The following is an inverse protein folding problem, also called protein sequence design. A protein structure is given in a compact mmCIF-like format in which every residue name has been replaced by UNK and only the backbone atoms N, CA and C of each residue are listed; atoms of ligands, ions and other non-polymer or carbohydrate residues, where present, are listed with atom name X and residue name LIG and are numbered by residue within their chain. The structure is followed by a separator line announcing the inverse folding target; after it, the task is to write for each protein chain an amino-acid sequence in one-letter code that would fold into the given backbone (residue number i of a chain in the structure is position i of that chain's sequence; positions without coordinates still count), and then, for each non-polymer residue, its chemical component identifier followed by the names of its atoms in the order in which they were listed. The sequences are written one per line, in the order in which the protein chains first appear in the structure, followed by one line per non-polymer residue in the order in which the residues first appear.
data_IF_000259484240
#
_entry.id   IF_000259484240
#
_cell.length_a   1.000
_cell.length_b   1.000
_cell.length_c   1.000
_cell.angle_alpha   90.00
_cell.angle_beta   90.00
_cell.angle_gamma   90.00
#
_symmetry.space_group_name_H-M   'P 1'
#
loop_
_entity.id
_entity.type
_entity.pdbx_description
1 polymer ?
#
# COMPACT_ATOMS: atom_id res chain seq x y z
N UNK A 1 12.11 -0.77 7.27
CA UNK A 1 11.94 -0.24 5.94
C UNK A 1 10.61 0.82 5.84
N UNK A 2 10.52 1.51 4.66
CA UNK A 2 9.43 2.04 4.64
C UNK A 2 8.55 1.72 3.04
N UNK A 3 7.18 1.00 3.26
CA UNK A 3 6.67 -0.07 2.33
C UNK A 3 5.42 0.83 1.97
N UNK A 4 5.22 0.72 0.41
CA UNK A 4 3.47 1.67 0.90
C UNK A 4 2.99 -0.10 -0.33
N UNK A 5 1.63 0.07 0.34
CA UNK A 5 0.80 -0.84 -0.15
C UNK A 5 -0.27 -0.38 -0.99
N UNK A 6 0.10 -0.41 -2.89
CA UNK A 6 -0.67 0.29 -4.10
C UNK A 6 -2.40 -0.32 -3.95
N UNK A 7 -3.17 0.04 -3.71
CA UNK A 7 -4.54 -0.22 -3.81
C UNK A 7 -5.50 0.48 -4.44
N UNK A 8 -5.58 -0.38 -6.21
CA UNK A 8 -6.50 0.22 -7.01
C UNK A 8 -8.07 0.25 -7.01
N UNK A 9 -7.92 -1.05 -6.16
CA UNK A 9 -9.67 -1.64 -5.74
C UNK A 9 -9.94 -2.63 -5.27
N UNK A 10 -10.48 -2.68 -4.55
CA UNK A 10 -10.98 -3.71 -3.34
C UNK A 10 -10.49 -4.91 -3.30
N UNK A 11 -10.19 -5.32 -4.38
CA UNK A 11 -9.33 -6.94 -4.48
C UNK A 11 -7.96 -7.22 -3.72
N UNK A 12 -7.31 -5.85 -4.40
CA UNK A 12 -5.93 -5.29 -3.93
C UNK A 12 -6.15 -5.60 -2.46
N UNK A 13 -7.08 -5.12 -1.81
CA UNK A 13 -7.11 -5.01 -0.17
C UNK A 13 -7.22 -6.16 0.31
N UNK A 14 -7.81 -7.48 -0.11
CA UNK A 14 -7.50 -8.42 0.58
C UNK A 14 -6.51 -9.38 0.15
N UNK A 15 -5.60 -9.16 -1.24
CA UNK A 15 -4.33 -9.45 -1.62
C UNK A 15 -3.54 -9.26 -0.99
N UNK A 16 -3.18 -7.10 -0.08
CA UNK A 16 -2.02 -7.60 0.37
C UNK A 16 -2.24 -7.08 1.49
N UNK A 17 -3.68 -7.08 2.45
CA UNK A 17 -3.82 -7.08 4.17
C UNK A 17 -2.66 -8.31 4.78
N UNK A 18 -2.50 -9.26 3.93
CA UNK A 18 -1.60 -10.34 4.75
C UNK A 18 0.05 -9.84 4.89
N UNK A 19 0.25 -9.19 4.12
CA UNK A 19 1.41 -8.14 4.39
C UNK A 19 1.12 -7.34 5.75
N UNK A 20 0.35 -6.37 5.99
CA UNK A 20 0.03 -5.40 6.61
C UNK A 20 0.12 -6.32 8.20
N UNK A 21 -0.45 -7.57 8.34
CA UNK A 21 -1.00 -8.77 9.59
C UNK A 21 0.20 -9.12 9.28
N UNK A 22 1.38 -9.70 8.68
CA UNK A 22 2.63 -10.22 9.24
C UNK A 22 3.43 -9.36 9.97
N UNK A 23 3.65 -7.94 9.08
CA UNK A 23 4.53 -7.13 9.46
C UNK A 23 4.07 -6.46 11.27
N UNK A 24 2.83 -6.48 11.49
CA UNK A 24 2.03 -6.13 12.57
C UNK A 24 2.15 -7.41 14.07
N UNK A 25 2.14 -8.37 13.23
CA UNK A 25 1.93 -9.82 13.77
C UNK A 25 3.63 -10.35 14.67
N UNK A 26 4.84 -9.80 13.82
CA UNK A 26 6.07 -10.02 13.72
C UNK A 26 6.87 -9.04 14.58
N UNK A 27 5.76 -7.68 14.71
CA UNK A 27 6.88 -6.47 15.67
C UNK A 27 8.00 -6.44 14.77
N UNK A 28 7.15 -6.82 13.29
CA UNK A 28 8.79 -6.08 12.22
C UNK A 28 9.21 -4.73 11.86
N UNK A 29 10.17 -3.96 12.16
CA UNK A 29 10.43 -2.56 12.32
C UNK A 29 10.62 -1.86 11.12
N UNK A 30 8.94 -2.79 10.25
CA UNK A 30 8.55 -2.07 8.61
C UNK A 30 7.46 -1.00 9.06
N UNK A 31 7.57 0.52 8.03
CA UNK A 31 6.74 1.50 8.47
C UNK A 31 6.01 0.97 6.87
N UNK A 32 4.33 1.11 7.28
CA UNK A 32 3.65 0.80 6.30
C UNK A 32 2.63 1.83 6.30
N UNK A 33 2.25 2.49 4.54
CA UNK A 33 1.45 3.28 3.83
C UNK A 33 0.39 2.73 2.98
N UNK A 34 -0.60 2.81 3.31
CA UNK A 34 -1.55 2.25 2.18
C UNK A 34 -1.80 2.70 1.43
N UNK A 35 -1.62 3.49 0.28
CA UNK A 35 -2.52 4.36 -0.86
C UNK A 35 -3.67 3.49 -1.64
N UNK A 36 -4.60 4.11 -1.46
CA UNK A 36 -6.12 4.18 -2.08
C UNK A 36 -6.18 4.48 -3.14
N UNK A 37 -6.10 4.45 -4.32
CA UNK A 37 -6.02 5.04 -5.58
C UNK A 37 -7.90 5.26 -5.88
N UNK A 38 -8.19 6.61 -5.62
CA UNK A 38 -9.70 6.65 -6.03
C UNK A 38 -9.94 7.04 -7.42
N UNK A 39 -11.09 7.32 -7.71
CA UNK A 39 -12.44 6.92 -7.53
C UNK A 39 -12.79 5.37 -7.52
N UNK A 40 -11.51 4.16 -7.47
CA UNK A 40 -12.06 3.34 -7.74
C UNK A 40 -12.07 2.39 -6.46
N UNK A 41 -12.25 3.16 -5.28
CA UNK A 41 -12.11 2.28 -3.74
C UNK A 41 -13.35 3.69 -3.16
N UNK A 42 -14.33 2.87 -2.74
CA UNK A 42 -15.63 3.91 -2.02
C UNK A 42 -15.26 4.07 -0.60
N UNK A 43 -14.31 3.00 -0.13
CA UNK A 43 -14.40 2.71 1.02
C UNK A 43 -13.21 1.98 1.44
N UNK A 44 -12.35 2.39 2.72
CA UNK A 44 -11.18 1.78 2.96
C UNK A 44 -11.42 0.74 4.56
N UNK A 45 -11.69 -0.13 4.31
CA UNK A 45 -12.18 -0.85 5.99
C UNK A 45 -11.27 -1.01 7.04
N UNK A 46 -9.67 -0.68 6.53
CA UNK A 46 -9.05 -0.45 7.75
C UNK A 46 -8.29 1.17 8.12
N UNK A 47 -9.22 1.59 7.50
CA UNK A 47 -9.04 3.48 7.84
C UNK A 47 -8.96 3.57 9.16
N UNK A 48 -9.40 2.69 9.85
CA UNK A 48 -8.99 3.36 11.85
C UNK A 48 -7.81 2.27 12.30
N UNK A 49 -7.36 1.90 11.52
CA UNK A 49 -6.38 1.04 11.84
C UNK A 49 -5.11 0.59 11.18
N UNK A 50 -5.16 1.49 10.67
CA UNK A 50 -4.08 1.69 9.80
C UNK A 50 -3.30 2.93 9.19
N UNK A 51 -2.31 3.36 8.54
CA UNK A 51 -1.94 4.40 8.14
C UNK A 51 -2.60 4.62 6.43
N UNK A 52 -3.10 5.30 5.91
CA UNK A 52 -3.81 5.57 4.74
C UNK A 52 -3.83 6.87 3.83
N UNK A 53 -3.51 6.96 2.81
CA UNK A 53 -3.17 8.16 1.92
C UNK A 53 -4.11 7.92 0.66
N UNK A 54 -4.93 8.81 0.26
CA UNK A 54 -5.49 9.03 -1.07
C UNK A 54 -4.48 9.82 -2.12
N UNK A 55 -3.47 10.90 -1.36
CA UNK A 55 -2.81 11.85 -1.71
C UNK A 55 -1.46 11.67 -2.74
N UNK A 56 -1.21 11.26 -4.11
CA UNK A 56 0.06 10.69 -3.95
C UNK A 56 1.74 12.01 -3.82
N UNK A 57 0.91 13.45 -3.26
CA UNK A 57 1.98 13.73 -2.83
C UNK A 57 2.82 13.21 -1.15
N UNK A 58 1.64 12.54 -0.43
CA UNK A 58 1.95 12.29 0.61
C UNK A 58 2.66 10.63 0.83
N UNK A 59 2.61 9.87 -0.31
CA UNK A 59 3.58 8.76 -0.94
C UNK A 59 4.87 9.46 -1.45
N UNK A 60 5.40 10.51 -2.10
CA UNK A 60 6.22 10.83 -2.29
C UNK A 60 6.89 11.11 -0.98
N UNK A 61 6.54 12.24 -0.40
CA UNK A 61 6.96 12.59 1.26
C UNK A 61 7.17 11.48 2.01
N UNK A 62 6.79 10.52 2.15
CA UNK A 62 6.59 9.01 2.66
C UNK A 62 8.36 8.27 2.55
N UNK A 63 8.28 8.30 1.25
CA UNK A 63 9.70 7.78 0.29
C UNK A 63 10.10 6.28 0.78
N UNK A 64 9.14 5.92 0.10
CA UNK A 64 9.64 4.39 -0.03
C UNK A 64 10.29 3.65 -0.45
N UNK A 65 10.77 3.01 0.50
CA UNK A 65 11.72 1.61 -0.26
C UNK A 65 11.25 1.12 -1.27
N UNK A 66 10.11 0.14 -1.05
CA UNK A 66 9.21 -0.48 -1.17
C UNK A 66 7.83 -0.48 -1.51
N UNK A 67 7.36 -0.92 -3.10
CA UNK A 67 6.12 -0.74 -3.51
C UNK A 67 5.24 -2.11 -3.69
N UNK A 68 4.26 -2.66 -2.51
CA UNK A 68 3.68 -4.18 -3.38
C UNK A 68 2.38 -3.40 -4.20
N UNK A 69 2.98 -4.14 -5.45
CA UNK A 69 1.26 -4.09 -6.70
C UNK A 69 0.62 -5.24 -6.85
N UNK A 70 -0.85 -5.37 -6.51
CA UNK A 70 -1.25 -6.04 -7.41
C UNK A 70 -1.56 -6.14 -8.33
N UNK A 71 -1.52 -7.40 -9.24
CA UNK A 71 -2.19 -7.18 -10.59
C UNK A 71 -1.07 -6.92 -11.57
N UNK A 72 -1.63 -6.36 -12.45
CA UNK A 72 -0.41 -6.12 -13.94
C UNK A 72 -0.34 -4.33 -14.35
N UNK A 73 -1.23 -3.67 -13.57
CA UNK A 73 -0.66 -2.38 -13.56
C UNK A 73 -0.11 -1.78 -12.42
N UNK A 74 1.54 -1.47 -13.03
CA UNK A 74 2.49 -0.95 -12.05
C UNK A 74 2.32 0.43 -11.76
N UNK A 75 2.87 1.58 -11.05
CA UNK A 75 3.14 2.90 -10.85
C UNK A 75 4.65 3.04 -10.78
N UNK A 76 4.74 3.43 -12.19
CA UNK A 76 6.15 3.56 -12.13
C UNK A 76 7.07 4.95 -12.03
N UNK A 77 5.71 6.27 -11.66
CA UNK A 77 5.57 7.14 -11.48
C UNK A 77 5.73 7.39 -9.97
N UNK A 78 5.60 6.19 -9.04
CA UNK A 78 5.60 6.61 -7.86
C UNK A 78 7.01 5.89 -7.38
N UNK A 79 7.97 6.41 -6.53
CA UNK A 79 9.36 6.03 -5.79
C UNK A 79 8.60 4.80 -5.11
N UNK A 80 10.40 4.58 -5.23
CA UNK A 80 10.56 2.73 -4.60
C UNK A 80 10.87 1.81 -5.39
N UNK A 81 10.86 0.54 -5.18
CA UNK A 81 10.94 -0.93 -5.77
C UNK A 81 9.99 -1.29 -6.19
N UNK A 82 9.67 -1.58 -7.34
CA UNK A 82 8.12 -2.35 -7.39
C UNK A 82 7.96 -3.60 -6.92
N UNK A 83 7.00 -4.43 -6.84
CA UNK A 83 7.10 -5.55 -6.36
C UNK A 83 5.91 -5.87 -6.42
N UNK A 84 5.20 -6.49 -7.49
CA UNK A 84 3.98 -7.13 -7.80
C UNK A 84 3.94 -8.55 -7.14
N UNK A 85 2.82 -8.58 -6.64
CA UNK A 85 2.01 -9.62 -6.17
C UNK A 85 0.53 -10.15 -6.65
N UNK A 86 0.74 -11.39 -6.92
CA UNK A 86 -0.40 -12.23 -7.84
C UNK A 86 -1.56 -12.85 -6.59
#
# INVERSE_FOLDING_TARGET
MRIVLFCENKYAIDILNPIQEHVAKQHLPHEILWYIHKPKIDSFPYADQVKWTCSIQEVYDFQPEAIYVPGNIVPYYLPGVKIQVF
#
